data_IF_331435544160
#
_entry.id   IF_331435544160
#
_cell.length_a   1.000
_cell.length_b   1.000
_cell.length_c   1.000
_cell.angle_alpha   90.00
_cell.angle_beta   90.00
_cell.angle_gamma   90.00
#
_symmetry.space_group_name_H-M   'P 1'
#
loop_
_entity.id
_entity.type
_entity.pdbx_description
1 polymer ?
#
# COMPACT_ATOMS: atom_id res chain seq x y z
N UNK A 1 13.46 10.19 13.46
CA UNK A 1 12.61 9.03 12.93
C UNK A 1 12.85 9.00 10.97
N UNK A 2 12.92 7.54 10.80
CA UNK A 2 13.00 7.18 9.35
C UNK A 2 11.71 7.86 8.42
N UNK A 3 11.74 8.23 7.13
CA UNK A 3 10.91 9.09 6.47
C UNK A 3 11.13 8.28 5.14
N UNK A 4 10.01 7.94 4.28
CA UNK A 4 10.02 7.58 3.10
C UNK A 4 11.18 7.72 2.44
N UNK A 5 11.58 9.25 2.19
CA UNK A 5 12.38 9.61 1.25
C UNK A 5 13.67 9.10 1.75
N UNK A 6 14.23 9.42 3.14
CA UNK A 6 15.53 8.61 3.36
C UNK A 6 15.48 6.58 3.62
N UNK A 7 14.67 6.17 3.18
CA UNK A 7 14.09 5.02 3.46
C UNK A 7 15.10 4.56 1.48
N UNK A 8 14.01 4.94 0.93
CA UNK A 8 14.05 5.35 -0.18
C UNK A 8 15.52 5.20 -1.47
N UNK A 9 16.50 6.15 -0.57
CA UNK A 9 17.76 6.69 -0.99
C UNK A 9 18.59 5.76 -0.48
N UNK A 10 18.36 4.43 0.16
CA UNK A 10 19.07 3.36 0.78
C UNK A 10 19.36 2.44 -0.49
N UNK A 11 18.12 2.33 -1.57
CA UNK A 11 17.40 1.50 -2.19
C UNK A 11 18.69 1.42 -3.51
N UNK A 12 18.97 1.34 -4.29
CA UNK A 12 19.87 1.00 -5.60
C UNK A 12 19.69 0.33 -6.42
N UNK A 13 18.15 -0.13 -6.39
CA UNK A 13 17.53 -0.88 -7.47
C UNK A 13 17.16 0.08 -8.39
N UNK A 14 16.63 0.52 -9.85
CA UNK A 14 16.04 1.27 -10.60
C UNK A 14 14.76 1.68 -10.46
N UNK A 15 13.99 0.14 -10.20
CA UNK A 15 12.64 -0.14 -9.84
C UNK A 15 12.24 -0.87 -8.33
N UNK A 16 11.97 0.18 -7.54
CA UNK A 16 10.83 0.14 -5.96
C UNK A 16 10.10 0.77 -6.18
N UNK A 17 9.50 0.32 -4.27
CA UNK A 17 8.02 1.07 -3.83
C UNK A 17 8.82 1.09 -2.53
N UNK A 18 9.09 2.46 -1.95
CA UNK A 18 8.71 2.48 -0.56
C UNK A 18 7.40 2.84 -0.10
N UNK A 19 7.01 2.42 0.51
CA UNK A 19 5.23 2.73 1.18
C UNK A 19 5.54 3.74 2.91
N UNK A 20 5.28 4.58 3.19
CA UNK A 20 5.29 5.08 4.31
C UNK A 20 3.34 5.07 4.44
N UNK A 21 3.22 4.59 5.87
CA UNK A 21 1.55 4.51 6.39
C UNK A 21 2.12 5.51 7.62
N UNK A 22 1.15 6.57 7.48
CA UNK A 22 0.97 7.29 8.69
C UNK A 22 -0.78 7.07 9.69
N UNK A 23 -0.76 6.45 10.30
CA UNK A 23 -1.93 6.01 11.05
C UNK A 23 -2.30 7.16 11.85
N UNK A 24 -3.43 7.81 11.84
CA UNK A 24 -3.75 9.22 12.09
C UNK A 24 -5.61 8.92 12.88
N UNK A 25 -5.63 7.47 12.44
CA UNK A 25 -6.87 6.83 13.14
C UNK A 25 -6.61 7.19 14.70
N UNK A 26 -7.13 7.12 15.67
CA UNK A 26 -7.52 7.08 16.91
C UNK A 26 -8.11 6.06 17.33
N UNK A 27 -9.00 5.05 16.77
CA UNK A 27 -9.45 4.02 17.10
C UNK A 27 -8.84 2.60 16.60
N UNK A 28 -7.98 2.85 15.61
CA UNK A 28 -7.46 1.26 14.67
C UNK A 28 -5.89 1.48 14.94
N UNK A 29 -5.71 0.22 14.95
CA UNK A 29 -4.10 -0.24 15.01
C UNK A 29 -4.26 -0.93 13.78
N UNK A 30 -3.09 -0.64 12.84
CA UNK A 30 -2.45 -1.49 11.90
C UNK A 30 -1.69 -2.48 12.49
N UNK A 31 -2.64 -4.09 12.03
CA UNK A 31 -1.82 -5.75 13.01
C UNK A 31 -1.82 -6.57 11.62
N UNK A 32 -0.65 -7.22 11.89
CA UNK A 32 -0.79 -8.57 10.79
C UNK A 32 -0.60 -8.39 9.40
N UNK A 33 0.60 -7.59 8.91
CA UNK A 33 1.11 -7.13 7.16
C UNK A 33 1.18 -8.34 6.85
N UNK A 34 0.49 -8.27 5.63
CA UNK A 34 0.88 -9.25 4.74
C UNK A 34 1.41 -8.64 3.17
N UNK A 35 1.94 -9.35 2.67
CA UNK A 35 2.60 -9.27 1.41
C UNK A 35 2.49 -10.00 0.22
N UNK A 36 1.54 -9.93 -0.71
CA UNK A 36 1.77 -10.59 -1.84
C UNK A 36 2.77 -10.03 -3.22
N UNK A 37 3.51 -10.38 -3.92
CA UNK A 37 4.53 -9.68 -4.38
C UNK A 37 4.17 -10.12 -6.17
N UNK A 38 3.41 -10.10 -6.99
CA UNK A 38 3.39 -10.60 -8.24
C UNK A 38 4.73 -10.68 -9.35
N UNK A 39 6.19 -9.38 -8.68
CA UNK A 39 6.91 -9.37 -9.38
C UNK A 39 7.68 -8.43 -8.26
N UNK A 40 9.06 -9.22 -8.22
CA UNK A 40 10.06 -8.62 -6.85
C UNK A 40 9.69 -8.96 -5.22
N UNK A 41 10.08 -8.58 -4.30
CA UNK A 41 9.93 -8.88 -3.40
C UNK A 41 10.31 -7.64 -1.96
N UNK A 42 9.86 -8.34 -0.98
CA UNK A 42 9.78 -7.38 0.08
C UNK A 42 11.32 -7.06 0.65
N UNK A 43 11.95 -5.82 1.01
CA UNK A 43 13.40 -5.67 0.69
C UNK A 43 13.50 -5.34 2.49
N UNK A 44 12.67 -4.02 2.57
CA UNK A 44 12.16 -3.15 4.34
C UNK A 44 11.06 -4.07 4.37
N UNK A 45 10.76 -5.11 5.24
CA UNK A 45 9.38 -5.33 5.73
C UNK A 45 8.22 -5.00 5.97
N UNK A 46 7.34 -4.62 6.06
CA UNK A 46 6.33 -4.09 6.73
C UNK A 46 6.16 -4.13 8.29
N UNK A 47 6.22 -2.94 9.42
CA UNK A 47 6.33 -3.06 10.75
C UNK A 47 5.23 -4.11 11.16
N UNK A 48 5.17 -4.88 12.46
CA UNK A 48 4.09 -5.95 13.05
C UNK A 48 2.76 -5.16 13.00
N UNK A 49 3.49 -4.13 13.26
CA UNK A 49 2.06 -2.99 13.97
C UNK A 49 2.15 -1.48 13.97
N UNK A 50 1.27 -0.85 13.92
CA UNK A 50 1.19 0.54 13.33
C UNK A 50 0.16 1.35 14.50
N UNK A 51 0.08 1.82 15.42
CA UNK A 51 -0.25 2.14 16.34
C UNK A 51 -0.80 3.27 15.95
N UNK A 52 -1.62 4.29 16.71
CA UNK A 52 -2.10 5.55 16.15
C UNK A 52 -1.04 6.46 16.65
N UNK A 53 -1.67 7.35 15.67
CA UNK A 53 -0.42 8.61 15.55
C UNK A 53 1.12 8.27 15.73
N UNK A 54 1.11 7.11 14.79
CA UNK A 54 2.48 6.70 14.53
C UNK A 54 2.69 6.62 12.38
N UNK A 55 3.97 6.47 12.42
CA UNK A 55 3.92 6.39 11.03
C UNK A 55 5.45 5.73 10.91
N UNK A 56 4.94 4.65 9.83
CA UNK A 56 5.94 3.35 9.65
C UNK A 56 6.63 2.93 8.40
N UNK A 57 7.50 2.79 7.77
CA UNK A 57 8.09 2.81 6.84
C UNK A 57 8.63 1.55 6.19
N UNK A 58 8.14 0.52 4.44
CA UNK A 58 8.75 -0.15 4.34
C UNK A 58 8.71 -0.21 2.71
N UNK A 59 8.99 -1.29 2.16
CA UNK A 59 9.66 -0.79 0.99
C UNK A 59 9.73 -2.23 -0.43
N UNK A 60 9.77 -2.45 -1.50
CA UNK A 60 9.37 -3.76 -2.42
C UNK A 60 10.33 -2.96 -3.36
N UNK A 61 11.21 -4.12 -4.10
CA UNK A 61 12.25 -3.74 -5.23
C UNK A 61 12.06 -4.98 -5.85
N UNK A 62 12.19 -4.59 -7.25
CA UNK A 62 12.57 -5.82 -8.16
C UNK A 62 13.54 -6.55 -7.86
N UNK A 63 13.49 -7.88 -8.92
CA UNK A 63 14.71 -9.05 -8.37
C UNK A 63 15.72 -8.75 -9.02
N UNK A 64 17.11 -9.21 -8.76
CA UNK A 64 18.38 -8.52 -9.56
C UNK A 64 18.33 -9.02 -10.92
N UNK A 65 18.52 -8.41 -11.36
CA UNK A 65 19.74 -8.86 -12.84
C UNK A 65 18.47 -9.08 -13.83
N UNK A 66 17.02 -8.68 -13.87
CA UNK A 66 15.89 -9.18 -14.42
C UNK A 66 15.41 -7.69 -14.80
N UNK A 67 14.37 -7.73 -16.17
CA UNK A 67 14.11 -7.18 -17.04
C UNK A 67 12.52 -6.85 -16.43
N UNK A 68 12.45 -7.01 -14.49
CA UNK A 68 11.25 -6.73 -14.25
C UNK A 68 10.80 -5.39 -13.33
N UNK A 69 9.35 -5.16 -13.21
CA UNK A 69 9.36 -4.58 -12.06
C UNK A 69 9.15 -4.51 -10.49
N UNK A 70 8.94 -3.69 -9.62
CA UNK A 70 8.58 -4.17 -8.35
C UNK A 70 6.64 -4.00 -8.24
N UNK A 71 5.92 -5.08 -8.36
CA UNK A 71 4.55 -5.25 -8.45
C UNK A 71 4.12 -5.90 -7.03
N UNK A 72 3.42 -5.72 -6.37
CA UNK A 72 2.52 -6.34 -5.39
C UNK A 72 0.95 -5.78 -4.82
N UNK A 73 0.86 -5.92 -3.56
CA UNK A 73 0.03 -5.87 -2.75
C UNK A 73 0.54 -5.87 -0.94
N UNK A 74 -0.13 -5.07 -0.40
CA UNK A 74 0.30 -4.55 1.07
C UNK A 74 -1.18 -4.87 1.70
N UNK A 75 -1.23 -5.51 3.06
CA UNK A 75 -2.47 -5.34 3.60
C UNK A 75 -2.20 -5.52 5.25
N UNK A 76 -3.07 -4.80 5.92
CA UNK A 76 -3.29 -4.74 7.31
C UNK A 76 -4.51 -4.67 8.12
N UNK A 77 -4.95 -6.03 8.64
CA UNK A 77 -5.93 -5.94 9.59
C UNK A 77 -6.66 -4.63 10.39
N UNK A 78 -7.44 -4.01 10.36
CA UNK A 78 -7.67 -2.74 10.82
C UNK A 78 -8.27 -3.20 12.34
N UNK A 79 -7.88 -2.99 13.33
CA UNK A 79 -7.90 -4.20 14.70
C UNK A 79 -8.58 -2.41 15.53
N UNK A 80 -9.43 -2.83 15.93
CA UNK A 80 -10.30 -1.78 16.58
C UNK A 80 -10.26 -1.74 18.17
N UNK A 81 -8.97 -0.79 18.75
CA UNK A 81 -8.71 -0.79 19.97
C UNK A 81 -9.99 -1.19 21.47
N UNK A 82 -10.67 -0.44 20.89
CA UNK A 82 -12.26 -0.70 22.08
C UNK A 82 -12.72 -2.22 22.17
N UNK A 83 -13.14 -2.45 20.96
CA UNK A 83 -14.12 -3.29 20.68
C UNK A 83 -13.15 -5.27 20.42
N UNK A 84 -11.53 -4.67 20.04
CA UNK A 84 -10.76 -5.74 20.09
C UNK A 84 -11.24 -6.90 19.14
N UNK A 85 -11.43 -6.34 18.00
CA UNK A 85 -11.62 -6.91 17.11
C UNK A 85 -10.80 -6.43 15.64
N UNK A 86 -10.98 -7.26 14.65
CA UNK A 86 -10.78 -6.90 13.37
C UNK A 86 -11.85 -6.84 12.27
N UNK A 87 -12.34 -5.42 12.19
CA UNK A 87 -13.03 -5.58 10.97
C UNK A 87 -13.09 -5.67 9.72
N UNK A 88 -11.99 -4.72 9.44
CA UNK A 88 -11.61 -4.93 7.94
C UNK A 88 -10.52 -5.00 8.21
N UNK A 89 -9.80 -5.35 6.15
CA UNK A 89 -8.74 -5.53 6.01
C UNK A 89 -8.33 -4.02 5.14
N UNK A 90 -7.46 -3.07 5.08
CA UNK A 90 -6.97 -2.03 4.55
C UNK A 90 -5.84 -2.98 3.22
N UNK A 91 -6.24 -2.87 2.16
CA UNK A 91 -5.20 -3.15 0.94
C UNK A 91 -4.40 -1.85 0.50
N UNK A 92 -3.17 -1.67 -0.36
CA UNK A 92 -2.11 -0.95 -1.20
C UNK A 92 -1.68 -1.68 -2.45
N UNK A 93 -2.39 -1.48 -3.11
CA UNK A 93 -1.74 -1.71 -4.25
C UNK A 93 -1.03 -1.42 -5.04
N UNK A 94 0.68 -1.70 -5.35
CA UNK A 94 1.55 -0.89 -6.11
C UNK A 94 1.97 -1.48 -7.55
N UNK A 95 2.63 -0.37 -8.56
CA UNK A 95 2.63 -1.49 -9.54
C UNK A 95 3.68 -0.19 -10.35
N UNK A 96 5.17 -0.92 -9.79
CA UNK A 96 6.41 -0.02 -10.71
C UNK A 96 6.76 -0.70 -11.85
N UNK A 97 6.05 -0.18 -13.22
CA UNK A 97 6.89 -1.27 -14.37
C UNK A 97 8.48 -0.78 -14.87
N UNK A 98 8.92 -1.97 -15.54
CA UNK A 98 10.13 -1.98 -15.84
C UNK A 98 10.10 -0.95 -16.83
N UNK A 99 9.39 -1.22 -18.20
CA UNK A 99 9.15 -0.31 -19.27
C UNK A 99 8.13 1.09 -18.72
N UNK A 100 8.73 2.06 -18.97
CA UNK A 100 8.09 3.33 -19.03
C UNK A 100 7.41 3.90 -20.44
N UNK A 101 7.58 3.12 -21.16
CA UNK A 101 7.36 3.43 -22.58
C UNK A 101 5.81 2.92 -23.08
N UNK A 102 5.65 2.15 -22.30
CA UNK A 102 4.57 1.41 -22.46
C UNK A 102 3.61 1.17 -21.18
N UNK A 103 4.21 1.61 -19.88
CA UNK A 103 2.89 1.67 -18.45
C UNK A 103 3.17 2.73 -17.55
N UNK A 104 2.25 2.95 -17.05
CA UNK A 104 2.46 3.63 -16.05
C UNK A 104 2.99 3.19 -14.37
N UNK A 105 3.35 4.11 -13.61
CA UNK A 105 3.22 3.76 -12.28
C UNK A 105 1.71 3.45 -11.75
N UNK A 106 0.86 2.18 -10.91
CA UNK A 106 -0.30 2.25 -10.73
C UNK A 106 -0.19 2.32 -9.04
N UNK A 107 -1.02 2.88 -8.24
CA UNK A 107 -1.63 2.95 -6.87
C UNK A 107 -3.06 2.54 -7.08
N UNK A 108 -2.93 1.63 -5.95
CA UNK A 108 -4.82 1.42 -5.75
C UNK A 108 -4.64 1.61 -3.80
N UNK A 109 -5.73 1.56 -3.09
CA UNK A 109 -6.23 1.94 -2.37
C UNK A 109 -7.28 1.40 -2.14
N UNK A 110 -8.00 0.55 -0.75
CA UNK A 110 -9.14 -0.25 -0.66
C UNK A 110 -9.18 -0.90 0.67
N UNK A 111 -10.45 -0.95 1.25
CA UNK A 111 -10.89 -1.64 2.89
C UNK A 111 -11.91 -2.80 2.02
N UNK A 112 -11.61 -4.32 2.47
CA UNK A 112 -11.93 -5.81 2.19
C UNK A 112 -12.29 -6.18 3.79
N UNK A 113 -13.24 -7.45 3.53
CA UNK A 113 -13.24 -7.65 4.80
C UNK A 113 -12.27 -8.44 5.32
N UNK A 114 -12.22 -9.06 6.73
CA UNK A 114 -11.01 -9.16 7.28
C UNK A 114 -10.55 -10.80 6.52
N UNK A 115 -11.43 -11.65 6.27
CA UNK A 115 -11.46 -12.96 5.60
C UNK A 115 -10.46 -12.73 4.31
N UNK A 116 -10.88 -11.65 3.25
CA UNK A 116 -10.14 -11.43 2.34
C UNK A 116 -9.22 -11.69 2.37
N UNK A 117 -8.06 -12.79 1.63
CA UNK A 117 -6.98 -12.81 1.42
C UNK A 117 -5.82 -12.16 0.95
N UNK A 118 -4.64 -11.93 1.41
CA UNK A 118 -4.00 -11.18 0.63
C UNK A 118 -3.04 -12.28 -0.35
N UNK A 119 -3.43 -11.99 -1.70
CA UNK A 119 -3.23 -13.49 -2.83
C UNK A 119 -3.50 -12.99 -3.71
N UNK A 120 -3.15 -13.63 -4.72
CA UNK A 120 -2.98 -13.54 -6.62
C UNK A 120 -4.55 -13.11 -6.68
N UNK A 121 -5.31 -13.50 -6.36
CA UNK A 121 -6.73 -13.13 -6.15
C UNK A 121 -7.11 -11.80 -6.05
N UNK A 122 -6.76 -11.13 -4.84
CA UNK A 122 -6.84 -9.97 -4.59
C UNK A 122 -5.69 -8.95 -5.59
N UNK A 123 -4.92 -9.50 -5.20
CA UNK A 123 -3.72 -8.79 -6.40
C UNK A 123 -4.65 -8.78 -8.05
N UNK A 124 -5.15 -9.89 -8.60
CA UNK A 124 -5.83 -9.89 -9.93
C UNK A 124 -7.28 -8.44 -9.78
N UNK A 125 -8.08 -9.11 -8.81
CA UNK A 125 -9.31 -8.02 -8.35
C UNK A 125 -8.59 -6.77 -8.30
N UNK A 126 -7.91 -6.14 -7.50
CA UNK A 126 -7.51 -4.93 -7.89
C UNK A 126 -6.70 -4.23 -8.74
N UNK A 127 -5.81 -5.09 -9.53
CA UNK A 127 -5.07 -4.62 -10.81
C UNK A 127 -5.87 -4.71 -12.08
N UNK A 128 -6.85 -5.90 -12.19
CA UNK A 128 -7.38 -6.11 -13.47
C UNK A 128 -8.74 -5.70 -13.27
N UNK A 129 -9.46 -5.61 -12.13
CA UNK A 129 -10.59 -5.83 -11.61
C UNK A 129 -11.53 -4.63 -12.16
N UNK A 130 -12.89 -4.36 -12.66
CA UNK A 130 -13.67 -3.29 -13.18
C UNK A 130 -14.35 -2.63 -11.82
N UNK A 131 -14.89 -3.79 -10.46
CA UNK A 131 -15.62 -3.29 -9.80
C UNK A 131 -14.91 -2.50 -8.88
N UNK A 132 -15.19 -0.85 -8.88
CA UNK A 132 -14.26 -0.47 -7.75
C UNK A 132 -14.96 -0.08 -6.66
N UNK A 133 -16.22 -0.91 -6.31
CA UNK A 133 -16.70 -0.87 -5.07
C UNK A 133 -16.02 -0.38 -3.85
N UNK A 134 -14.88 -1.33 -3.61
CA UNK A 134 -14.00 -1.64 -2.45
C UNK A 134 -12.58 -1.13 -2.47
N UNK A 135 -12.20 -0.64 -3.54
CA UNK A 135 -11.05 0.21 -3.47
C UNK A 135 -11.22 1.16 -4.78
N UNK A 136 -10.13 2.37 -4.60
CA UNK A 136 -9.96 3.28 -5.70
C UNK A 136 -8.10 2.82 -6.35
N UNK A 137 -8.37 3.16 -7.44
CA UNK A 137 -7.17 3.05 -8.21
C UNK A 137 -7.63 4.21 -8.96
N UNK A 138 -5.72 4.40 -9.23
CA UNK A 138 -5.17 5.50 -10.66
C UNK A 138 -3.56 4.98 -11.02
N UNK A 139 -3.44 5.40 -12.37
CA UNK A 139 -2.44 5.90 -12.75
C UNK A 139 -1.49 6.78 -11.97
N UNK A 140 -0.06 6.43 -11.51
CA UNK A 140 0.24 8.13 -10.63
C UNK A 140 0.53 8.65 -12.00
N UNK A 141 0.24 10.19 -12.01
CA UNK A 141 0.34 11.64 -12.39
C UNK A 141 0.71 12.43 -12.10
N UNK A 142 1.25 11.96 -10.25
CA UNK A 142 1.02 13.05 -9.35
C UNK A 142 -0.01 13.37 -8.83
N UNK A 143 -1.54 13.03 -8.98
CA UNK A 143 -2.67 13.14 -8.19
C UNK A 143 -2.73 12.15 -6.87
N UNK A 144 -3.26 13.03 -5.64
CA UNK A 144 -3.91 11.52 -4.85
C UNK A 144 -4.73 10.66 -5.40
N UNK A 145 -5.44 9.91 -4.12
CA UNK A 145 -6.36 8.88 -4.02
C UNK A 145 -7.17 8.62 -3.46
N UNK A 146 -8.75 8.86 -3.32
CA UNK A 146 -9.14 8.88 -1.51
C UNK A 146 -10.31 7.77 -1.81
N UNK A 147 -10.14 6.68 -0.47
CA UNK A 147 -11.10 5.58 -0.89
C UNK A 147 -11.69 5.71 0.57
N UNK A 148 -13.35 5.95 0.45
CA UNK A 148 -14.37 6.10 1.34
C UNK A 148 -15.31 4.96 2.56
N UNK A 149 -14.51 4.47 3.24
CA UNK A 149 -14.65 3.68 3.91
C UNK A 149 -16.23 4.09 4.87
N UNK A 150 -16.75 2.56 5.61
CA UNK A 150 -18.09 2.65 6.42
C UNK A 150 -17.51 3.80 7.63
N UNK A 151 -15.97 3.53 8.43
CA UNK A 151 -15.87 4.09 9.54
C UNK A 151 -14.50 4.64 9.24
N UNK A 152 -13.73 4.23 7.94
CA UNK A 152 -12.26 4.55 7.27
C UNK A 152 -12.16 4.98 6.55
N UNK A 153 -11.20 6.29 6.21
CA UNK A 153 -11.20 6.78 5.01
C UNK A 153 -9.22 6.99 4.78
N UNK A 154 -9.40 6.31 3.71
CA UNK A 154 -7.68 5.82 2.80
C UNK A 154 -7.38 7.16 1.79
N UNK A 155 -6.20 8.12 2.59
CA UNK A 155 -6.09 9.16 1.66
C UNK A 155 -4.44 8.67 0.68
N UNK A 156 -3.82 8.47 -0.19
CA UNK A 156 -2.46 7.98 -0.88
C UNK A 156 -2.34 8.98 -1.80
N UNK A 157 -1.22 8.84 -1.86
CA UNK A 157 -0.38 9.93 -3.14
C UNK A 157 0.88 9.11 -3.41
N UNK A 158 1.08 8.55 -4.88
CA UNK A 158 2.68 8.25 -5.28
C UNK A 158 3.34 9.31 -6.01
N UNK A 159 4.71 9.25 -5.88
CA UNK A 159 5.67 9.66 -7.26
C UNK A 159 5.46 8.87 -8.93
N UNK A 160 5.65 9.47 -9.61
CA UNK A 160 5.57 9.32 -10.92
C UNK A 160 6.67 8.17 -11.54
N UNK A 161 7.87 7.94 -10.46
CA UNK A 161 9.29 8.04 -11.05
C UNK A 161 9.45 6.47 -10.62
N UNK A 162 10.81 5.78 -10.85
CA UNK A 162 10.85 4.04 -11.03
C UNK A 162 11.45 3.88 -9.48
N UNK A 163 11.96 5.20 -8.39
CA UNK A 163 11.65 5.12 -7.36
C UNK A 163 11.13 5.46 -6.52
N UNK A 164 9.48 4.82 -6.76
CA UNK A 164 8.66 4.91 -6.30
C UNK A 164 8.32 5.49 -4.71
N UNK A 165 7.47 6.32 -4.36
CA UNK A 165 7.10 6.60 -3.10
C UNK A 165 5.47 6.86 -3.06
N UNK A 166 5.17 5.84 -2.32
CA UNK A 166 3.38 6.07 -1.71
C UNK A 166 3.94 6.37 0.04
N UNK A 167 3.19 7.48 0.28
CA UNK A 167 2.40 8.16 1.34
C UNK A 167 1.16 7.70 1.33
N UNK A 168 0.78 6.88 2.55
CA UNK A 168 -0.86 6.74 2.67
C UNK A 168 -0.72 7.23 4.17
N UNK A 169 -2.27 7.72 4.25
CA UNK A 169 -3.34 8.42 5.61
C UNK A 169 -4.27 7.23 5.74
N UNK A 170 -4.69 6.89 7.01
CA UNK A 170 -5.23 6.21 7.50
C UNK A 170 -6.32 7.03 8.33
N UNK A 171 -7.69 7.12 7.91
CA UNK A 171 -8.21 8.37 8.94
C UNK A 171 -9.59 7.76 9.82
N UNK A 172 -10.23 8.03 10.44
CA UNK A 172 -11.24 7.57 11.18
C UNK A 172 -12.26 8.48 10.18
N UNK A 173 -13.31 8.11 9.90
CA UNK A 173 -14.17 8.67 9.10
C UNK A 173 -14.99 9.60 9.93
N UNK A 174 -14.88 11.02 9.48
CA UNK A 174 -15.36 12.26 10.29
C UNK A 174 -17.04 12.03 9.68
N UNK A 175 -17.47 12.45 10.86
CA UNK A 175 -18.97 12.02 10.55
C UNK A 175 -19.35 13.11 9.92
#
# INVERSE_FOLDING_TARGET
MQNAESVSATINTNRNCTVEISNVSSAYCLINPKVYMSSGFSYHPPQPTIRTAKTEVCSFTKDDNTVTGAVGILTYDLFHMQNRMCTERMAVLFSIPFDYHMYKNVMGIGLFESSRGCDKALYKHMYEGKDFSQFTRADAGGTGILHRGKKIDLRATMSTVGKAIIKLEVYDKMG
#
